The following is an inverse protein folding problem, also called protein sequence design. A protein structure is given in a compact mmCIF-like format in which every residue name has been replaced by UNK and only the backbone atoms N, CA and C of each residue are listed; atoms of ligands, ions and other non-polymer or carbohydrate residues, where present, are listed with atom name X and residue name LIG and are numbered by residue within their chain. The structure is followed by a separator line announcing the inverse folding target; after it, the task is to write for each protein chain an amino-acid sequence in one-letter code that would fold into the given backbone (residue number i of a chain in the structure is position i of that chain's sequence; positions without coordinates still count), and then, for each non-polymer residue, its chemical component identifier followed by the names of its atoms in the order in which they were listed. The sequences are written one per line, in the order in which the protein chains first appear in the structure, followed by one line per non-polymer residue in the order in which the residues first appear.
data_IF_717623174976
#
_entry.id   IF_717623174976
#
_cell.length_a   1.000
_cell.length_b   1.000
_cell.length_c   1.000
_cell.angle_alpha   90.00
_cell.angle_beta   90.00
_cell.angle_gamma   90.00
#
_symmetry.space_group_name_H-M   'P 1'
#
loop_
_entity.id
_entity.type
_entity.pdbx_description
1 polymer ?
#
# COMPACT_ATOMS: atom_id res chain seq x y z
N UNK A 1 0.46 5.29 1.59
CA UNK A 1 -0.52 6.53 1.13
C UNK A 1 -2.15 5.68 1.10
N UNK A 2 -3.03 5.82 1.44
CA UNK A 2 -4.47 5.30 0.84
C UNK A 2 -4.81 5.63 -0.50
N UNK A 3 -4.24 7.17 -0.86
CA UNK A 3 -4.80 8.07 -1.76
C UNK A 3 -5.79 8.86 -1.79
N UNK A 4 -5.44 10.61 -2.09
CA UNK A 4 -6.14 11.41 -1.97
C UNK A 4 -6.57 12.46 -2.80
N UNK A 5 -5.89 11.91 -3.64
CA UNK A 5 -5.73 12.81 -4.76
C UNK A 5 -7.27 13.21 -5.61
N UNK A 6 -7.68 14.20 -5.71
CA UNK A 6 -8.93 14.95 -6.25
C UNK A 6 -9.98 14.81 -5.19
N UNK A 7 -9.45 14.63 -3.61
CA UNK A 7 -10.53 14.50 -2.85
C UNK A 7 -10.48 16.04 -2.16
N UNK A 8 -11.97 16.71 -2.42
CA UNK A 8 -12.20 18.11 -1.75
C UNK A 8 -13.85 18.02 -1.00
N UNK A 9 -13.54 18.41 0.04
CA UNK A 9 -14.75 17.96 0.70
C UNK A 9 -15.47 16.77 0.79
N UNK A 10 -14.65 15.96 1.45
CA UNK A 10 -15.21 14.52 1.39
C UNK A 10 -15.27 13.75 0.16
N UNK A 11 -15.52 14.51 -0.85
CA UNK A 11 -15.92 14.03 -1.98
C UNK A 11 -14.47 13.77 -3.48
N UNK A 12 -14.32 12.90 -3.79
CA UNK A 12 -13.33 12.56 -5.22
C UNK A 12 -14.48 13.03 -6.14
N UNK A 13 -13.10 14.06 -7.56
CA UNK A 13 -13.56 14.22 -8.46
C UNK A 13 -14.06 13.50 -9.58
N UNK A 14 -13.41 12.28 -9.55
CA UNK A 14 -13.44 11.05 -10.28
C UNK A 14 -11.80 11.55 -11.75
N UNK A 15 -11.40 11.87 -11.13
CA UNK A 15 -10.34 12.63 -12.42
C UNK A 15 -9.30 11.51 -11.99
N UNK A 16 -9.01 10.87 -13.35
CA UNK A 16 -7.87 9.82 -13.46
C UNK A 16 -6.80 10.01 -13.91
N UNK A 17 -5.43 10.51 -14.15
CA UNK A 17 -4.36 10.82 -14.53
C UNK A 17 -4.16 9.45 -15.74
N UNK A 18 -4.02 9.89 -16.30
CA UNK A 18 -3.30 8.92 -17.68
C UNK A 18 -2.47 7.94 -17.60
N UNK A 19 -1.75 8.23 -16.58
CA UNK A 19 -0.51 7.37 -15.89
C UNK A 19 -0.99 6.64 -15.11
N UNK A 20 -2.49 6.44 -14.52
CA UNK A 20 -3.12 5.92 -13.75
C UNK A 20 -4.18 4.92 -14.31
N UNK A 21 -3.93 4.97 -15.92
CA UNK A 21 -5.05 4.25 -16.55
C UNK A 21 -4.78 2.63 -16.16
N UNK A 22 -6.24 2.15 -16.05
CA UNK A 22 -6.11 0.28 -15.99
C UNK A 22 -5.69 -0.22 -16.93
N UNK A 23 -5.21 -1.33 -16.14
CA UNK A 23 -4.37 -2.57 -17.26
C UNK A 23 -4.76 -3.71 -17.12
N UNK A 24 -5.23 -4.60 -17.99
CA UNK A 24 -5.40 -6.12 -17.73
C UNK A 24 -3.86 -6.68 -17.22
N UNK A 25 -2.85 -5.85 -17.23
CA UNK A 25 -1.41 -6.54 -16.93
C UNK A 25 -1.16 -6.30 -15.31
N UNK A 26 -2.18 -5.36 -14.52
CA UNK A 26 -2.10 -4.83 -13.38
C UNK A 26 -3.37 -5.29 -12.62
N UNK A 27 -3.54 -5.96 -11.17
CA UNK A 27 -4.30 -6.55 -10.53
C UNK A 27 -4.03 -5.56 -9.12
N UNK A 28 -5.10 -5.33 -8.55
CA UNK A 28 -5.61 -5.12 -6.82
C UNK A 28 -5.90 -6.09 -6.38
N UNK A 29 -5.12 -6.29 -4.86
CA UNK A 29 -6.15 -7.35 -4.25
C UNK A 29 -6.78 -6.81 -3.54
N UNK A 30 -8.81 -7.45 -3.51
CA UNK A 30 -9.57 -6.50 -3.24
C UNK A 30 -9.27 -7.30 -1.41
N UNK A 31 -10.08 -6.23 -0.71
CA UNK A 31 -10.78 -6.80 0.48
C UNK A 31 -11.25 -7.96 1.27
N UNK A 32 -11.95 -8.73 0.09
CA UNK A 32 -11.92 -10.27 0.13
C UNK A 32 -11.13 -10.88 -0.29
N UNK A 33 -9.73 -10.34 -0.60
CA UNK A 33 -8.89 -11.35 -0.86
C UNK A 33 -9.01 -12.03 -2.32
N UNK A 34 -9.55 -11.03 -3.22
CA UNK A 34 -9.36 -11.82 -4.51
C UNK A 34 -8.91 -10.97 -5.51
N UNK A 35 -7.67 -11.55 -6.51
CA UNK A 35 -7.37 -10.68 -7.43
C UNK A 35 -8.55 -9.99 -8.33
N UNK A 36 -8.59 -8.75 -8.65
CA UNK A 36 -9.45 -7.79 -9.89
C UNK A 36 -8.47 -6.95 -10.34
N UNK A 37 -9.40 -6.45 -11.89
CA UNK A 37 -8.08 -5.32 -12.36
C UNK A 37 -7.87 -4.16 -11.38
N UNK A 38 -6.74 -3.64 -11.21
CA UNK A 38 -6.78 -2.41 -10.08
C UNK A 38 -7.25 -1.45 -11.26
N UNK A 39 -8.02 -0.35 -10.14
CA UNK A 39 -8.46 1.09 -10.73
C UNK A 39 -8.49 1.97 -9.29
N UNK A 40 -8.23 3.06 -9.60
CA UNK A 40 -8.41 3.90 -8.48
C UNK A 40 -9.59 4.18 -7.98
N UNK A 41 -10.18 4.21 -6.70
CA UNK A 41 -9.24 4.41 -5.77
C UNK A 41 -8.81 3.55 -5.45
N UNK A 42 -7.38 3.00 -5.60
CA UNK A 42 -7.64 1.64 -5.03
C UNK A 42 -7.34 1.14 -3.02
N UNK A 43 -7.55 1.97 -2.63
CA UNK A 43 -7.95 1.58 -0.94
C UNK A 43 -9.36 2.02 -0.92
N UNK A 44 -10.07 1.72 -1.41
CA UNK A 44 -11.47 2.50 -1.42
C UNK A 44 -12.54 1.22 -0.99
N UNK A 45 -12.14 0.04 -0.81
CA UNK A 45 -12.52 -0.82 -0.27
C UNK A 45 -11.51 -1.54 1.37
N UNK A 46 -9.97 -0.76 1.60
CA UNK A 46 -9.60 -0.55 2.58
C UNK A 46 -9.95 0.03 3.54
N UNK A 47 -9.43 1.53 3.06
CA UNK A 47 -10.11 2.45 4.33
C UNK A 47 -11.35 3.19 4.34
N UNK A 48 -12.04 2.11 4.55
CA UNK A 48 -13.84 2.27 4.36
C UNK A 48 -13.91 3.27 5.32
N UNK A 49 -13.21 4.30 5.94
CA UNK A 49 -13.67 5.00 6.86
C UNK A 49 -13.56 6.67 6.55
N UNK A 50 -13.30 6.61 5.17
CA UNK A 50 -12.84 7.59 4.44
C UNK A 50 -12.98 7.56 2.87
N UNK A 51 -13.05 8.85 2.90
CA UNK A 51 -12.96 8.89 0.94
C UNK A 51 -11.55 8.68 0.19
N UNK A 52 -11.74 8.17 -0.45
CA UNK A 52 -10.26 7.79 -1.09
C UNK A 52 -10.57 8.46 -2.45
N UNK A 53 -9.14 8.76 -3.33
CA UNK A 53 -9.10 9.03 -4.34
C UNK A 53 -7.64 8.67 -4.81
N UNK A 54 -6.63 9.54 -6.22
CA UNK A 54 -5.93 8.82 -6.53
C UNK A 54 -4.95 8.84 -5.38
N UNK A 55 -3.60 7.67 -5.95
CA UNK A 55 -2.56 7.33 -4.78
C UNK A 55 -1.66 6.82 -6.28
N UNK A 56 -0.07 6.60 -5.70
CA UNK A 56 0.81 6.45 -6.03
C UNK A 56 0.93 5.05 -6.81
N UNK A 57 0.19 4.16 -6.41
CA UNK A 57 0.09 2.52 -6.77
C UNK A 57 -0.13 2.43 -8.33
N UNK A 58 -1.21 3.36 -9.29
CA UNK A 58 -1.31 2.46 -10.12
C UNK A 58 -0.49 3.53 -10.92
N UNK A 59 0.47 4.43 -10.88
CA UNK A 59 1.17 5.31 -11.62
C UNK A 59 2.52 4.24 -11.42
N UNK A 60 2.86 3.98 -10.31
CA UNK A 60 3.99 3.33 -10.47
C UNK A 60 4.15 1.86 -10.98
N UNK A 61 2.75 0.98 -10.46
CA UNK A 61 2.41 -0.18 -11.41
C UNK A 61 2.19 -0.43 -12.99
N UNK A 62 2.11 0.81 -13.37
CA UNK A 62 2.27 1.17 -15.18
C UNK A 62 3.58 1.20 -15.26
N UNK A 63 4.21 2.37 -14.76
CA UNK A 63 5.72 2.55 -15.16
C UNK A 63 6.21 1.11 -14.98
N UNK A 64 6.63 0.07 -14.25
CA UNK A 64 7.01 -1.20 -14.02
C UNK A 64 6.62 -2.25 -15.00
N UNK A 65 5.48 -1.82 -15.11
CA UNK A 65 4.68 -3.19 -16.45
C UNK A 65 5.05 -2.61 -17.73
N UNK A 66 5.43 -0.79 -18.14
CA UNK A 66 6.48 -0.24 -19.08
C UNK A 66 7.44 -0.52 -19.61
N UNK A 67 8.41 -0.61 -18.05
CA UNK A 67 9.85 -0.61 -18.19
C UNK A 67 10.41 -2.62 -18.52
N UNK A 68 9.24 -3.12 -17.75
CA UNK A 68 9.47 -4.68 -17.64
C UNK A 68 9.62 -5.10 -19.50
N UNK A 69 8.29 -4.54 -20.09
CA UNK A 69 7.96 -5.12 -21.48
C UNK A 69 6.72 -5.98 -20.68
N UNK A 70 6.02 -7.12 -22.27
CA UNK A 70 4.93 -7.46 -22.35
C UNK A 70 5.20 -8.86 -22.04
N UNK A 71 4.00 -9.33 -20.90
CA UNK A 71 4.13 -10.56 -20.49
C UNK A 71 4.17 -9.92 -18.73
N UNK A 72 4.45 -9.46 -18.44
CA UNK A 72 4.58 -9.24 -17.16
C UNK A 72 3.23 -8.44 -16.17
N UNK A 73 2.83 -8.90 -15.19
CA UNK A 73 1.68 -8.95 -14.40
C UNK A 73 2.27 -8.67 -12.69
N UNK A 74 1.83 -6.79 -12.82
CA UNK A 74 1.92 -6.20 -11.47
C UNK A 74 0.86 -6.83 -10.69
N UNK A 75 1.30 -7.16 -9.31
CA UNK A 75 0.04 -7.54 -8.49
C UNK A 75 0.15 -6.33 -7.16
N UNK A 76 -1.00 -5.07 -7.08
CA UNK A 76 -1.15 -3.81 -6.22
C UNK A 76 -1.93 -4.71 -4.72
N UNK A 77 -1.05 -4.70 -3.50
CA UNK A 77 -2.15 -5.03 -2.19
C UNK A 77 -1.98 -4.19 -1.77
N UNK A 78 -3.08 -3.38 -1.33
CA UNK A 78 -3.49 -2.30 -1.05
C UNK A 78 -3.58 -2.44 0.63
N UNK A 79 -2.88 -1.89 1.42
CA UNK A 79 -3.02 -1.96 3.14
C UNK A 79 -3.01 -0.91 3.60
N UNK A 80 -3.14 0.80 3.22
CA UNK A 80 -2.81 2.11 3.95
C UNK A 80 -4.18 2.15 4.52
N UNK A 81 -4.19 2.87 5.73
CA UNK A 81 -5.14 3.25 6.51
C UNK A 81 -4.95 4.89 6.69
N UNK A 82 -5.68 6.09 6.26
CA UNK A 82 -5.29 7.93 6.92
C UNK A 82 -5.34 7.53 8.09
N UNK A 83 -4.79 8.66 8.05
CA UNK A 83 -4.70 9.15 9.85
C UNK A 83 -3.92 8.65 10.56
N UNK A 84 -3.30 7.54 10.28
CA UNK A 84 -2.99 6.33 11.82
C UNK A 84 -1.15 7.07 11.76
N UNK A 85 -0.57 6.96 12.92
CA UNK A 85 0.71 7.26 13.40
C UNK A 85 1.69 5.88 13.10
N UNK A 86 2.88 5.73 13.04
CA UNK A 86 3.54 4.34 12.92
C UNK A 86 3.44 3.69 14.31
N UNK A 87 3.09 3.82 15.31
CA UNK A 87 2.60 2.93 16.52
C UNK A 87 1.77 2.47 16.22
N UNK A 88 0.33 2.63 15.72
CA UNK A 88 -0.78 1.73 15.15
C UNK A 88 -0.14 0.71 14.13
N UNK A 89 0.99 0.35 13.37
CA UNK A 89 1.36 0.10 12.78
C UNK A 89 2.80 -0.88 13.30
N UNK A 90 3.14 -1.21 14.62
CA UNK A 90 3.84 -2.17 15.83
C UNK A 90 3.18 -3.70 15.14
N UNK A 91 4.45 -4.19 15.63
CA UNK A 91 4.51 -5.58 15.27
C UNK A 91 3.01 -6.01 16.42
N UNK A 92 2.11 -7.15 16.10
CA UNK A 92 0.86 -7.29 17.04
C UNK A 92 0.00 -6.32 16.82
N UNK A 93 -0.23 -5.13 16.32
CA UNK A 93 -0.88 -4.18 16.08
C UNK A 93 -2.21 -5.02 15.02
N UNK A 94 -3.28 -4.50 15.18
CA UNK A 94 -4.33 -4.46 13.88
C UNK A 94 -3.76 -4.33 12.57
N UNK A 95 -3.54 -3.34 12.41
CA UNK A 95 -3.63 -2.59 10.96
C UNK A 95 -1.84 -3.51 10.24
N UNK A 96 -0.94 -3.86 11.27
CA UNK A 96 -0.28 -4.36 11.22
C UNK A 96 0.11 -6.20 10.69
N UNK A 97 -1.17 -6.73 11.56
CA UNK A 97 -1.11 -8.17 10.99
C UNK A 97 -2.13 -8.03 9.98
N UNK A 98 -3.13 -7.10 9.58
CA UNK A 98 -3.81 -7.06 8.21
C UNK A 98 -2.91 -6.87 7.31
N UNK A 99 -1.60 -6.22 7.04
CA UNK A 99 -0.69 -6.17 6.24
C UNK A 99 -0.02 -7.29 5.60
N UNK A 100 0.69 -8.31 6.81
CA UNK A 100 0.94 -9.20 6.98
C UNK A 100 0.08 -10.25 6.35
N UNK A 101 -0.99 -10.51 6.85
CA UNK A 101 -2.06 -11.48 6.67
C UNK A 101 -2.52 -11.15 4.65
N UNK A 102 -3.33 -9.71 4.24
CA UNK A 102 -2.99 -9.48 3.19
C UNK A 102 -1.90 -9.70 2.12
N UNK A 103 -0.37 -9.58 2.45
CA UNK A 103 0.90 -9.69 2.03
C UNK A 103 1.04 -11.14 1.68
N UNK A 104 0.58 -12.39 2.97
CA UNK A 104 0.67 -13.59 2.67
C UNK A 104 -0.15 -14.20 1.99
N UNK A 105 -1.79 -13.85 2.01
CA UNK A 105 -2.74 -14.15 0.78
C UNK A 105 -2.33 -13.64 -0.83
N UNK A 106 -1.80 -12.87 -0.79
CA UNK A 106 -1.44 -12.22 -2.07
C UNK A 106 -0.44 -13.06 -3.00
N UNK A 107 0.52 -14.29 -2.21
CA UNK A 107 1.16 -15.01 -3.09
C UNK A 107 1.04 -16.68 -2.66
N UNK A 108 -0.11 -16.68 -1.77
CA UNK A 108 -0.43 -18.40 -0.84
C UNK A 108 -0.71 -18.99 -1.85
N UNK A 109 -1.04 -18.89 -3.69
CA UNK A 109 -1.26 -19.61 -4.71
C UNK A 109 -0.31 -19.99 -5.44
N UNK A 110 1.35 -19.47 -4.68
CA UNK A 110 2.45 -19.36 -5.39
C UNK A 110 3.06 -18.87 -6.83
N UNK A 111 1.79 -18.10 -7.48
CA UNK A 111 1.57 -17.20 -8.40
C UNK A 111 2.79 -16.19 -8.68
N UNK A 112 2.99 -15.78 -7.38
CA UNK A 112 3.25 -14.76 -7.20
C UNK A 112 4.74 -14.55 -6.49
N UNK A 113 5.53 -13.12 -6.01
CA UNK A 113 6.51 -13.10 -5.14
C UNK A 113 6.56 -11.47 -5.00
N UNK A 114 6.66 -11.24 -3.43
CA UNK A 114 6.71 -9.83 -3.24
C UNK A 114 8.13 -9.11 -3.56
N UNK A 115 7.62 -8.58 -4.35
CA UNK A 115 9.03 -7.97 -4.90
C UNK A 115 9.66 -6.47 -4.00
N UNK A 116 8.44 -5.58 -3.22
CA UNK A 116 8.62 -4.43 -2.53
C UNK A 116 7.73 -4.06 -1.85
N UNK A 117 7.51 -3.38 -0.14
CA UNK A 117 6.82 -2.57 0.36
C UNK A 117 6.94 -0.84 -0.20
N UNK A 118 5.78 -0.27 -0.93
CA UNK A 118 5.93 1.12 -0.96
C UNK A 118 5.22 1.54 0.25
N UNK A 119 6.39 2.05 0.81
CA UNK A 119 5.75 2.93 2.24
C UNK A 119 5.17 4.28 2.35
N UNK A 120 4.36 5.00 2.73
CA UNK A 120 4.22 6.44 2.50
C UNK A 120 3.06 6.67 3.96
N UNK A 121 3.82 7.11 5.00
CA UNK A 121 3.31 7.32 5.94
C UNK A 121 3.91 8.29 6.54
N UNK A 122 3.34 9.49 7.71
CA UNK A 122 4.62 10.06 8.71
C UNK A 122 4.27 10.87 9.08
N UNK A 123 2.80 11.67 8.17
CA UNK A 123 2.02 12.88 8.35
C UNK A 123 1.77 13.36 10.17
N UNK A 124 0.92 11.97 10.59
CA UNK A 124 0.35 11.78 11.83
C UNK A 124 0.86 11.81 13.05
N UNK A 125 2.23 11.52 12.71
CA UNK A 125 3.63 11.33 13.57
C UNK A 125 3.95 12.68 14.26
N UNK A 126 3.69 13.94 13.59
CA UNK A 126 4.41 15.14 13.07
C UNK A 126 3.95 15.89 14.46
N UNK A 127 2.30 15.21 14.58
CA UNK A 127 1.67 16.09 16.05
C UNK A 127 2.19 16.45 17.39
N UNK A 128 3.15 15.65 17.57
CA UNK A 128 3.53 15.91 18.81
C UNK A 128 4.81 15.18 18.53
N UNK A 129 5.58 16.17 19.58
CA UNK A 129 7.17 16.27 19.33
C UNK A 129 7.99 14.71 19.66
N UNK A 130 7.48 14.19 20.30
CA UNK A 130 7.22 13.05 20.94
C UNK A 130 7.57 11.66 19.86
N UNK A 131 6.42 11.80 19.43
CA UNK A 131 6.40 10.72 18.05
C UNK A 131 7.08 11.16 17.12
N UNK A 132 7.74 12.16 16.69
CA UNK A 132 8.64 12.58 15.83
C UNK A 132 9.64 12.46 16.30
N UNK A 133 10.35 12.32 17.15
CA UNK A 133 11.48 11.67 17.52
C UNK A 133 11.65 10.29 17.72
N UNK A 134 10.39 10.04 18.07
CA UNK A 134 10.36 8.48 18.01
C UNK A 134 10.38 7.80 16.77
N UNK A 135 10.29 8.44 15.78
CA UNK A 135 9.58 8.35 14.12
C UNK A 135 10.69 7.07 13.69
N UNK A 136 11.67 7.35 13.69
CA UNK A 136 13.47 6.95 13.23
C UNK A 136 13.30 5.44 13.89
N UNK A 137 13.02 5.06 14.85
CA UNK A 137 13.25 3.90 15.38
C UNK A 137 12.25 3.19 15.36
N UNK A 138 10.81 3.40 15.55
CA UNK A 138 9.71 3.03 15.14
C UNK A 138 9.43 2.28 13.79
N UNK A 139 10.34 3.38 12.63
CA UNK A 139 10.30 2.68 11.08
C UNK A 139 11.21 1.64 10.90
N UNK A 140 12.81 1.69 11.40
CA UNK A 140 13.51 0.55 11.28
C UNK A 140 13.18 -0.93 12.41
N UNK A 141 12.53 -0.45 13.35
CA UNK A 141 11.40 -1.44 13.54
C UNK A 141 10.15 -2.06 13.31
N UNK A 142 9.62 -1.33 12.57
CA UNK A 142 8.73 -2.08 11.54
C UNK A 142 9.04 -2.82 10.09
N UNK A 143 10.52 -2.22 10.00
CA UNK A 143 10.89 -2.69 8.66
C UNK A 143 11.55 -4.26 9.27
N UNK A 144 12.06 -4.00 10.26
CA UNK A 144 12.84 -5.43 10.65
C UNK A 144 11.69 -6.74 10.54
N UNK A 145 10.95 -6.12 11.60
CA UNK A 145 9.33 -6.98 11.63
C UNK A 145 8.84 -7.35 11.02
N UNK A 146 8.53 -6.38 9.81
CA UNK A 146 7.49 -7.19 8.78
C UNK A 146 8.98 -7.93 7.60
N UNK A 147 10.17 -7.87 7.54
CA UNK A 147 10.99 -9.04 7.33
C UNK A 147 10.85 -9.84 7.46
N UNK A 148 10.67 -10.71 8.67
CA UNK A 148 10.70 -11.19 9.71
C UNK A 148 10.00 -12.07 9.72
N UNK A 149 8.85 -11.44 9.47
CA UNK A 149 6.74 -11.97 9.68
C UNK A 149 7.27 -12.69 7.96
N UNK A 150 7.29 -12.01 6.87
CA UNK A 150 7.06 -12.27 5.70
C UNK A 150 8.84 -13.48 5.20
N UNK A 151 9.53 -13.41 5.96
CA UNK A 151 10.16 -14.54 5.92
C UNK A 151 11.64 -13.79 4.71
N UNK A 152 11.59 -12.86 4.46
CA UNK A 152 11.95 -12.07 3.28
C UNK A 152 12.89 -11.07 3.71
N UNK A 153 14.23 -11.28 4.22
CA UNK A 153 15.24 -10.62 4.80
C UNK A 153 16.23 -9.39 3.82
N UNK A 154 15.75 -9.44 2.91
CA UNK A 154 16.33 -8.58 1.93
C UNK A 154 15.14 -7.63 1.12
N UNK A 155 13.78 -7.99 1.57
CA UNK A 155 12.88 -7.19 1.22
C UNK A 155 12.78 -5.52 1.16
N UNK A 156 12.74 -5.48 -0.30
CA UNK A 156 13.09 -3.89 -0.55
C UNK A 156 11.93 -3.26 -0.13
N UNK A 157 12.06 -1.93 0.83
CA UNK A 157 11.43 -0.99 1.76
C UNK A 157 11.33 0.62 0.78
N UNK A 158 10.38 0.74 0.18
CA UNK A 158 10.78 2.08 -0.45
C UNK A 158 9.81 3.09 0.15
N UNK A 159 10.38 4.02 0.99
CA UNK A 159 9.98 4.98 1.90
C UNK A 159 9.88 6.38 1.81
#
# INVERSE_FOLDING_TARGET
MAGRGGVFNRKWDKNVPSECKPSPSILKLNSKLEWEEAREPLHQDIDVGKTCGVGPGLAFANEVVRKRGGGCVVGVVPCAVGGTRIEEWRNGSFLYNELVRRSIESVRDGSGVIRAILWYQGESDTVREEDANAYKSRMENFIQNIRSELHLPELLVIQ
#
